data_IF_466965375002
#
_entry.id   IF_466965375002
#
_cell.length_a   1.000
_cell.length_b   1.000
_cell.length_c   1.000
_cell.angle_alpha   90.00
_cell.angle_beta   90.00
_cell.angle_gamma   90.00
#
_symmetry.space_group_name_H-M   'P 1'
#
loop_
_entity.id
_entity.type
_entity.pdbx_description
1 polymer ?
#
# COMPACT_ATOMS: atom_id res chain seq x y z
N UNK A 1 -8.72 12.26 -0.63
CA UNK A 1 -7.22 12.29 -0.24
C UNK A 1 -6.73 10.80 -0.90
N UNK A 2 -5.59 10.67 -1.55
CA UNK A 2 -4.52 9.57 -1.72
C UNK A 2 -4.56 8.22 -0.92
N UNK A 3 -4.20 8.76 0.18
CA UNK A 3 -4.50 7.84 1.32
C UNK A 3 -5.74 6.74 1.73
N UNK A 4 -6.97 7.66 0.88
CA UNK A 4 -8.20 7.03 1.03
C UNK A 4 -8.45 5.91 -0.32
N UNK A 5 -7.94 6.58 -1.50
CA UNK A 5 -7.25 5.68 -2.35
C UNK A 5 -7.03 4.02 -2.12
N UNK A 6 -5.55 4.33 -1.50
CA UNK A 6 -5.16 3.22 -1.09
C UNK A 6 -5.59 2.52 0.09
N UNK A 7 -6.66 2.85 1.15
CA UNK A 7 -7.52 2.31 1.83
C UNK A 7 -8.42 1.22 1.19
N UNK A 8 -9.07 1.99 0.00
CA UNK A 8 -10.12 1.96 -0.44
C UNK A 8 -9.50 0.22 -1.75
N UNK A 9 -8.34 0.65 -1.81
CA UNK A 9 -7.41 -0.80 -3.12
C UNK A 9 -7.12 -1.88 -1.97
N UNK A 10 -6.98 -1.27 -0.67
CA UNK A 10 -6.64 -2.58 0.64
C UNK A 10 -7.37 -3.56 1.11
N UNK A 11 -8.83 -2.42 1.14
CA UNK A 11 -10.35 -3.61 1.53
C UNK A 11 -10.68 -4.16 0.75
N UNK A 12 -10.71 -3.80 -1.01
CA UNK A 12 -10.65 -4.89 -1.86
C UNK A 12 -9.43 -5.76 -2.18
N UNK A 13 -8.22 -5.50 -2.24
CA UNK A 13 -7.30 -6.81 -2.03
C UNK A 13 -7.96 -7.54 -0.66
N UNK A 14 -8.00 -7.48 0.45
CA UNK A 14 -8.57 -8.37 1.49
C UNK A 14 -9.81 -8.90 0.97
N UNK A 15 -11.06 -8.42 0.53
CA UNK A 15 -11.96 -8.85 -0.03
C UNK A 15 -11.81 -10.22 -1.04
N UNK A 16 -10.98 -9.69 -1.93
CA UNK A 16 -10.25 -10.39 -3.02
C UNK A 16 -9.27 -11.83 -2.90
N UNK A 17 -8.73 -11.64 -2.04
CA UNK A 17 -8.45 -12.58 -0.79
C UNK A 17 -8.83 -13.74 -0.21
N UNK A 18 -10.24 -12.86 0.54
CA UNK A 18 -11.44 -14.11 0.95
C UNK A 18 -11.72 -14.39 -0.20
N UNK A 19 -12.34 -14.02 -1.15
CA UNK A 19 -12.93 -14.78 -2.52
C UNK A 19 -12.01 -15.76 -3.15
N UNK A 20 -10.91 -15.74 -2.46
CA UNK A 20 -10.08 -16.91 -3.59
C UNK A 20 -9.83 -17.78 -2.28
N UNK A 21 -10.00 -17.79 -1.18
CA UNK A 21 -9.91 -18.64 0.14
C UNK A 21 -8.18 -18.96 0.07
N UNK A 22 -7.26 -17.76 0.43
CA UNK A 22 -6.01 -17.16 0.40
C UNK A 22 -6.16 -16.51 1.78
N UNK A 23 -5.07 -16.86 2.62
CA UNK A 23 -5.04 -15.95 3.92
C UNK A 23 -4.41 -14.47 3.31
N UNK A 24 -5.27 -13.70 4.12
CA UNK A 24 -5.14 -11.94 3.91
C UNK A 24 -3.80 -11.44 4.43
N UNK A 25 -2.68 -11.69 4.44
CA UNK A 25 -1.23 -11.39 4.34
C UNK A 25 -0.67 -10.28 3.50
N UNK A 26 -0.19 -9.45 3.98
CA UNK A 26 0.59 -8.17 3.14
C UNK A 26 1.31 -8.47 1.77
N UNK A 27 2.00 -9.92 1.41
CA UNK A 27 1.98 -9.96 0.65
C UNK A 27 1.29 -10.53 -0.48
N UNK A 28 0.04 -11.38 0.03
CA UNK A 28 -0.94 -11.55 -0.86
C UNK A 28 -1.93 -10.20 -1.25
N UNK A 29 -2.46 -9.95 -0.59
CA UNK A 29 -2.98 -8.32 -0.66
C UNK A 29 -2.08 -7.82 -1.83
N UNK A 30 -0.76 -7.35 -1.76
CA UNK A 30 0.11 -7.06 -3.05
C UNK A 30 0.16 -7.68 -3.71
N UNK A 31 0.15 -9.33 -4.06
CA UNK A 31 -0.04 -9.95 -5.10
C UNK A 31 -1.45 -9.38 -5.71
N UNK A 32 -2.79 -9.47 -5.36
CA UNK A 32 -4.04 -9.25 -5.64
C UNK A 32 -4.06 -7.93 -6.13
N UNK A 33 -3.53 -6.89 -5.69
CA UNK A 33 -2.94 -5.45 -6.36
C UNK A 33 -2.42 -5.23 -7.53
N UNK A 34 -1.39 -6.07 -7.78
CA UNK A 34 -0.35 -6.22 -9.05
C UNK A 34 -0.49 -5.23 -8.89
N UNK A 35 -0.19 -4.76 -10.38
CA UNK A 35 0.36 -3.23 -11.22
C UNK A 35 -0.18 -2.54 -10.16
N UNK A 36 -1.52 -2.47 -10.12
CA UNK A 36 -3.07 -1.19 -9.70
C UNK A 36 -1.83 -0.57 -8.47
N UNK A 37 -0.67 -0.96 -7.56
CA UNK A 37 0.42 -0.76 -6.46
C UNK A 37 0.78 0.42 -6.90
N UNK A 38 0.75 0.63 -8.11
CA UNK A 38 2.18 1.70 -8.77
C UNK A 38 1.40 2.89 -9.81
N UNK A 39 0.12 2.90 -9.35
CA UNK A 39 -0.83 3.80 -9.65
C UNK A 39 -1.09 5.03 -8.24
N UNK A 40 -0.71 4.15 -6.97
CA UNK A 40 -1.03 4.68 -6.45
C UNK A 40 0.37 6.30 -5.66
N UNK A 41 -0.52 7.58 -5.93
CA UNK A 41 0.62 8.45 -5.84
C UNK A 41 1.29 8.42 -3.98
N UNK A 42 1.50 7.75 -3.77
CA UNK A 42 1.93 7.81 -1.99
C UNK A 42 2.89 9.62 -1.86
N UNK A 43 3.92 9.50 -2.81
CA UNK A 43 3.96 11.36 -2.43
C UNK A 43 3.22 12.51 -2.10
N UNK A 44 1.73 12.13 -2.08
CA UNK A 44 0.76 12.79 -2.32
C UNK A 44 0.15 13.40 -1.58
N UNK A 45 0.08 11.90 -0.39
CA UNK A 45 -0.11 11.79 1.10
C UNK A 45 0.56 12.50 1.65
N UNK A 46 0.52 13.13 2.92
CA UNK A 46 1.51 13.21 4.00
C UNK A 46 2.27 12.38 4.69
N UNK A 47 3.52 12.76 4.82
CA UNK A 47 4.70 12.19 5.80
C UNK A 47 4.10 11.07 6.97
N UNK A 48 2.86 12.01 7.52
CA UNK A 48 2.74 10.84 8.61
C UNK A 48 1.51 10.33 8.44
N UNK A 49 0.73 10.84 7.57
CA UNK A 49 -0.33 9.82 6.84
C UNK A 49 0.49 8.55 5.99
N UNK A 50 1.84 8.60 5.55
CA UNK A 50 2.23 7.17 4.83
C UNK A 50 3.07 6.64 5.93
N UNK A 51 3.27 7.53 7.05
CA UNK A 51 4.52 6.61 7.79
C UNK A 51 3.30 5.31 8.82
N UNK A 52 2.44 6.35 9.36
CA UNK A 52 1.50 5.78 10.59
C UNK A 52 0.78 4.34 10.25
N UNK A 53 0.25 4.86 8.59
CA UNK A 53 -0.51 3.65 7.49
C UNK A 53 0.38 2.84 6.64
N UNK A 54 0.85 3.44 5.70
CA UNK A 54 1.58 2.60 4.56
C UNK A 54 2.54 2.06 4.92
N UNK A 55 3.56 2.67 5.08
CA UNK A 55 4.95 1.92 5.92
C UNK A 55 4.88 0.42 7.16
N UNK A 56 3.50 1.01 7.46
CA UNK A 56 3.89 -0.19 8.62
C UNK A 56 2.78 -1.48 8.17
N UNK A 57 2.02 -1.48 7.23
CA UNK A 57 1.01 -2.68 6.70
C UNK A 57 1.97 -3.81 5.78
N UNK A 58 3.44 -3.25 5.48
CA UNK A 58 4.38 -4.34 5.11
C UNK A 58 3.59 -4.63 3.41
N UNK A 59 3.13 -3.77 2.53
CA UNK A 59 2.76 -3.70 1.34
C UNK A 59 3.98 -3.36 0.63
N UNK A 60 4.39 -2.17 0.70
CA UNK A 60 5.27 -2.08 -0.08
C UNK A 60 6.91 -2.93 0.18
N UNK A 61 7.22 -2.74 -0.84
CA UNK A 61 9.24 -3.87 -0.28
C UNK A 61 9.89 -2.12 0.50
N UNK A 62 10.60 -3.48 1.04
CA UNK A 62 11.74 -2.39 1.67
C UNK A 62 12.24 -0.88 0.89
N UNK A 63 12.03 -1.31 -0.11
CA UNK A 63 13.25 -0.31 -1.27
C UNK A 63 12.41 0.86 -1.35
N UNK A 64 11.03 0.56 -1.89
CA UNK A 64 9.87 1.52 -2.26
C UNK A 64 9.67 2.56 -1.12
N UNK A 65 9.80 1.52 0.34
CA UNK A 65 9.62 2.27 1.58
C UNK A 65 10.58 3.45 1.53
N UNK A 66 11.93 3.06 1.55
CA UNK A 66 12.74 4.17 1.41
C UNK A 66 13.09 5.15 0.81
N UNK A 67 12.50 4.58 -1.06
CA UNK A 67 12.42 5.42 -1.67
C UNK A 67 11.45 7.02 -2.02
N UNK A 68 10.14 6.28 -1.23
CA UNK A 68 9.05 7.58 -0.77
C UNK A 68 9.15 8.10 0.28
N UNK A 69 10.15 7.68 1.06
CA UNK A 69 11.02 8.87 2.14
C UNK A 69 11.90 9.54 2.48
N UNK A 70 12.62 9.03 1.09
CA UNK A 70 13.31 9.86 0.47
C UNK A 70 13.05 11.24 -0.26
N UNK A 71 12.02 10.92 -1.27
CA UNK A 71 10.85 12.15 -1.69
C UNK A 71 10.31 12.81 -0.63
N UNK A 72 10.16 12.72 0.85
CA UNK A 72 9.35 13.40 1.76
C UNK A 72 10.69 14.14 2.50
N UNK A 73 12.09 14.37 2.41
CA UNK A 73 12.86 14.53 2.90
C UNK A 73 14.09 15.12 2.11
N UNK A 74 14.33 15.01 0.65
CA UNK A 74 14.38 16.02 -0.55
C UNK A 74 13.90 17.18 -0.36
#
# INVERSE_FOLDING_TARGET
KEINLFEAALSWASAECARREIENTPTNKRAMLGSAIYLVRFPTMTLEEFANSTAQLGILTPQETIDIFLHFTA
#
